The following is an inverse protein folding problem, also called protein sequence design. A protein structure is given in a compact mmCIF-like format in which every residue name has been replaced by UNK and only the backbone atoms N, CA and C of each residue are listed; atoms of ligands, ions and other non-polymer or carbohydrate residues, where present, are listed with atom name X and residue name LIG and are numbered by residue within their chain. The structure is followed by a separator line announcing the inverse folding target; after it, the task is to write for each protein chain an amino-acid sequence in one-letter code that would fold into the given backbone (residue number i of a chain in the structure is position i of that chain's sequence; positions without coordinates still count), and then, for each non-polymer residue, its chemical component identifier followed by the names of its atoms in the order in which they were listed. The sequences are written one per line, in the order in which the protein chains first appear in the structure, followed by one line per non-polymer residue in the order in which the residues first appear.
data_IF_654162423976
#
_entry.id   IF_654162423976
#
_cell.length_a   1.000
_cell.length_b   1.000
_cell.length_c   1.000
_cell.angle_alpha   90.00
_cell.angle_beta   90.00
_cell.angle_gamma   90.00
#
_symmetry.space_group_name_H-M   'P 1'
#
loop_
_entity.id
_entity.type
_entity.pdbx_description
1 polymer ?
#
# COMPACT_ATOMS: atom_id res chain seq x y z
N UNK A 1 7.31 24.15 -15.33
CA UNK A 1 7.77 22.74 -16.61
C UNK A 1 6.80 21.59 -15.72
N UNK A 2 6.51 20.43 -16.66
CA UNK A 2 5.73 19.63 -16.29
C UNK A 2 6.72 18.10 -15.32
N UNK A 3 6.19 18.05 -14.39
CA UNK A 3 7.01 16.75 -13.38
C UNK A 3 5.99 15.56 -13.50
N UNK A 4 6.30 14.34 -13.65
CA UNK A 4 5.60 12.92 -13.46
C UNK A 4 6.03 12.57 -12.11
N UNK A 5 5.19 12.01 -11.41
CA UNK A 5 5.74 11.38 -10.25
C UNK A 5 5.37 9.78 -9.93
N UNK A 6 6.02 8.87 -10.25
CA UNK A 6 5.50 7.54 -10.51
C UNK A 6 5.62 6.91 -9.14
N UNK A 7 4.54 6.71 -8.54
CA UNK A 7 3.98 6.19 -6.93
C UNK A 7 3.67 6.79 -6.02
N UNK A 8 2.32 7.00 -5.74
CA UNK A 8 1.38 7.69 -4.80
C UNK A 8 2.20 6.94 -3.44
N UNK A 9 3.05 6.52 -2.85
CA UNK A 9 3.06 6.48 -1.84
C UNK A 9 4.10 7.97 -0.75
N UNK A 10 3.99 8.15 -0.23
CA UNK A 10 4.56 9.23 1.13
C UNK A 10 5.84 9.95 0.66
N UNK A 11 6.65 9.61 -0.09
CA UNK A 11 7.83 9.94 -0.85
C UNK A 11 6.94 10.72 -2.15
N UNK A 12 6.68 9.83 -2.78
CA UNK A 12 6.04 10.64 -4.47
C UNK A 12 5.39 11.78 -3.76
N UNK A 13 4.08 11.20 -2.87
CA UNK A 13 3.31 12.43 -2.26
C UNK A 13 3.91 13.41 -2.13
N UNK A 14 4.70 13.65 -1.48
CA UNK A 14 5.88 14.67 -0.63
C UNK A 14 6.40 15.39 -1.99
N UNK A 15 6.82 14.79 -3.05
CA UNK A 15 7.58 15.47 -4.13
C UNK A 15 7.13 15.93 -5.01
N UNK A 16 5.56 15.59 -5.23
CA UNK A 16 4.26 15.81 -5.97
C UNK A 16 4.11 17.15 -5.22
N UNK A 17 4.03 17.38 -4.25
CA UNK A 17 3.58 18.66 -3.27
C UNK A 17 4.54 19.79 -3.55
N UNK A 18 5.52 19.47 -3.14
CA UNK A 18 6.90 20.06 -3.13
C UNK A 18 6.81 20.41 -4.83
N UNK A 19 6.80 20.07 -5.96
CA UNK A 19 7.00 20.41 -7.09
C UNK A 19 5.79 21.54 -7.29
N UNK A 20 4.72 21.27 -7.45
CA UNK A 20 3.52 21.98 -6.82
C UNK A 20 3.52 23.16 -6.49
N UNK A 21 4.00 23.27 -5.35
CA UNK A 21 4.18 24.25 -4.13
C UNK A 21 5.10 24.97 -4.79
N UNK A 22 6.02 24.65 -6.02
CA UNK A 22 6.66 25.57 -7.08
C UNK A 22 6.71 26.24 -8.17
N UNK A 23 5.36 25.82 -8.56
CA UNK A 23 4.31 26.03 -9.93
C UNK A 23 4.89 25.47 -10.40
N UNK A 24 5.04 24.09 -10.54
CA UNK A 24 5.56 23.10 -11.93
C UNK A 24 4.04 22.36 -11.78
N UNK A 25 3.31 22.34 -13.17
CA UNK A 25 2.52 21.03 -13.25
C UNK A 25 2.90 19.51 -12.92
N UNK A 26 2.02 18.72 -12.34
CA UNK A 26 2.22 17.65 -11.16
C UNK A 26 1.44 17.08 -12.01
N UNK A 27 1.72 15.62 -12.36
CA UNK A 27 1.06 14.80 -12.59
C UNK A 27 1.46 13.30 -11.58
N UNK A 28 1.19 12.77 -11.20
CA UNK A 28 1.02 11.59 -9.86
C UNK A 28 0.55 10.16 -10.61
N UNK A 29 1.30 9.06 -10.49
CA UNK A 29 0.98 8.24 -11.15
C UNK A 29 0.90 6.77 -10.39
N UNK A 30 0.05 6.32 -9.92
CA UNK A 30 0.26 4.94 -8.79
C UNK A 30 -0.65 4.10 -9.31
N UNK A 31 -0.61 2.49 -9.45
CA UNK A 31 -0.78 1.52 -9.76
C UNK A 31 -1.90 1.14 -8.83
N UNK A 32 -1.90 1.70 -7.76
CA UNK A 32 -2.84 1.05 -6.89
C UNK A 32 -4.14 2.06 -6.86
N UNK A 33 -5.10 1.18 -6.61
CA UNK A 33 -7.03 2.16 -6.58
C UNK A 33 -6.80 3.18 -5.37
N UNK A 34 -5.84 2.84 -4.50
CA UNK A 34 -5.28 4.19 -3.26
C UNK A 34 -3.53 4.99 -2.83
N UNK A 35 -3.54 5.85 -2.19
CA UNK A 35 -3.02 6.83 -2.27
C UNK A 35 -1.94 5.77 -1.05
N UNK A 36 -0.82 6.70 -0.81
CA UNK A 36 -0.63 6.20 0.60
C UNK A 36 0.49 4.81 0.82
N UNK A 37 0.55 3.78 -0.38
CA UNK A 37 1.67 2.75 -0.56
C UNK A 37 1.67 1.79 0.64
N UNK A 38 3.01 1.52 1.36
CA UNK A 38 2.81 0.56 2.29
C UNK A 38 2.62 1.81 3.68
N UNK A 39 2.46 2.52 3.62
CA UNK A 39 2.28 3.51 4.86
C UNK A 39 0.72 3.18 5.38
N UNK A 40 -0.10 3.46 3.77
CA UNK A 40 -1.43 2.91 3.94
C UNK A 40 -1.29 1.85 4.86
N UNK A 41 -0.95 0.63 4.55
CA UNK A 41 -1.03 -0.51 4.98
C UNK A 41 -0.78 -0.04 6.77
N UNK A 42 0.66 0.15 6.79
CA UNK A 42 0.89 0.16 8.41
C UNK A 42 0.30 0.92 8.98
N UNK A 43 -0.65 1.71 9.02
CA UNK A 43 -1.57 2.42 9.64
C UNK A 43 -2.47 1.17 10.21
N UNK A 44 -2.88 0.06 9.80
CA UNK A 44 -3.54 -0.87 10.56
C UNK A 44 -2.52 -1.24 12.29
N UNK A 45 -1.23 -1.09 12.49
CA UNK A 45 -0.29 -1.21 13.20
C UNK A 45 -0.36 0.22 13.97
N UNK A 46 -0.09 1.02 13.35
CA UNK A 46 0.24 2.42 13.45
C UNK A 46 -0.56 3.51 12.82
N UNK A 47 -1.84 4.35 13.81
CA UNK A 47 -2.57 4.90 12.63
C UNK A 47 -2.63 6.09 12.69
N UNK A 48 -1.07 6.98 13.00
CA UNK A 48 -0.56 8.13 12.51
C UNK A 48 -0.22 7.95 11.25
N UNK A 49 0.17 6.34 10.63
CA UNK A 49 0.71 6.65 9.64
C UNK A 49 -0.50 7.13 8.20
N UNK A 50 -1.97 6.03 8.28
CA UNK A 50 -3.17 7.27 8.01
C UNK A 50 -3.45 7.95 8.06
N UNK A 51 -2.78 8.95 9.12
CA UNK A 51 -3.20 10.95 9.12
C UNK A 51 -1.97 11.34 8.22
N UNK A 52 -1.06 11.06 8.14
CA UNK A 52 0.37 11.44 7.49
C UNK A 52 -0.39 11.02 5.62
N UNK A 53 -0.92 9.80 5.78
CA UNK A 53 -1.16 9.72 4.19
C UNK A 53 -2.35 10.53 4.19
N UNK A 54 -3.62 10.49 4.59
CA UNK A 54 -4.67 11.84 5.10
C UNK A 54 -4.12 13.16 4.34
N UNK A 55 -3.27 13.60 4.97
CA UNK A 55 -2.51 14.52 4.56
C UNK A 55 -1.86 15.05 3.48
N UNK A 56 -0.98 14.24 3.15
CA UNK A 56 -0.61 14.34 2.49
C UNK A 56 -1.52 14.16 0.95
N UNK A 57 -2.31 13.15 0.85
CA UNK A 57 -2.97 13.33 -0.49
C UNK A 57 -4.01 14.57 -0.19
N UNK A 58 -4.40 15.25 0.68
CA UNK A 58 -4.88 16.46 0.65
C UNK A 58 -4.13 17.34 0.40
N UNK A 59 -3.13 17.66 0.71
CA UNK A 59 -2.31 18.89 0.38
C UNK A 59 -1.85 18.51 -0.84
N UNK A 60 -1.29 17.42 -1.40
CA UNK A 60 -1.63 17.22 -3.04
C UNK A 60 -2.77 17.65 -4.24
N UNK A 61 -3.94 17.29 -3.76
CA UNK A 61 -4.95 17.77 -4.42
C UNK A 61 -5.18 19.11 -4.00
N UNK A 62 -4.77 19.73 -2.92
CA UNK A 62 -4.96 21.33 -2.73
C UNK A 62 -3.85 21.95 -3.49
N UNK A 63 -2.50 21.37 -3.56
CA UNK A 63 -1.89 22.02 -4.74
C UNK A 63 -1.82 21.96 -6.24
N UNK A 64 -2.70 21.25 -6.36
CA UNK A 64 -3.55 21.50 -8.25
C UNK A 64 -2.73 20.30 -8.69
N UNK A 65 -2.35 19.18 -8.45
CA UNK A 65 -1.99 18.33 -9.07
C UNK A 65 -2.66 17.21 -9.46
N UNK A 66 -2.69 16.37 -10.65
CA UNK A 66 -3.62 15.72 -11.08
C UNK A 66 -2.81 14.45 -10.98
N UNK A 67 -3.49 13.37 -9.91
CA UNK A 67 -3.61 12.36 -9.27
C UNK A 67 -4.48 11.15 -10.15
N UNK A 68 -3.59 10.21 -11.07
CA UNK A 68 -3.83 9.31 -11.94
C UNK A 68 -3.64 7.73 -10.80
N UNK A 69 -4.72 7.20 -10.39
CA UNK A 69 -4.61 5.86 -9.47
C UNK A 69 -5.12 4.74 -10.17
N UNK A 70 -4.61 3.51 -9.99
CA UNK A 70 -5.03 2.52 -11.02
C UNK A 70 -4.26 2.44 -12.15
N UNK A 71 -3.06 3.56 -12.11
CA UNK A 71 -1.98 3.29 -13.38
C UNK A 71 -0.91 2.76 -13.12
N UNK A 72 -1.20 1.70 -14.44
CA UNK A 72 0.70 1.32 -13.98
C UNK A 72 1.13 2.09 -15.14
N UNK A 73 2.63 3.41 -14.21
CA UNK A 73 3.72 3.66 -15.52
C UNK A 73 4.72 2.60 -16.57
N UNK A 74 4.42 3.40 -17.53
CA UNK A 74 5.45 2.42 -18.56
C UNK A 74 6.17 3.49 -18.69
N UNK A 75 7.44 3.16 -19.56
CA UNK A 75 8.04 4.38 -20.15
C UNK A 75 7.49 5.27 -21.05
N UNK A 76 6.77 4.08 -21.98
CA UNK A 76 5.84 4.68 -22.98
C UNK A 76 4.60 6.17 -22.17
N UNK A 77 4.03 5.64 -21.22
CA UNK A 77 2.85 6.04 -20.86
C UNK A 77 3.54 7.30 -19.87
N UNK A 78 4.52 7.61 -19.13
CA UNK A 78 5.24 8.61 -18.74
C UNK A 78 5.51 9.34 -20.14
N UNK A 79 6.79 8.93 -21.03
CA UNK A 79 6.57 9.86 -22.45
C UNK A 79 5.39 10.67 -22.71
N UNK A 80 4.91 9.91 -22.98
CA UNK A 80 3.27 10.51 -23.58
C UNK A 80 2.84 12.02 -22.76
N UNK A 81 3.21 11.84 -21.69
CA UNK A 81 3.08 13.14 -20.61
C UNK A 81 4.33 14.40 -21.09
N UNK A 82 5.23 14.11 -21.85
CA UNK A 82 6.23 14.82 -21.81
C UNK A 82 6.57 15.90 -21.33
N UNK A 83 7.38 14.93 -19.69
CA UNK A 83 7.67 15.83 -18.77
C UNK A 83 9.19 16.48 -18.49
N UNK A 84 9.33 17.58 -18.35
CA UNK A 84 10.20 18.11 -18.12
C UNK A 84 11.51 17.54 -16.86
N UNK A 85 10.97 16.82 -15.63
CA UNK A 85 11.11 15.54 -15.09
C UNK A 85 10.83 14.59 -14.63
N UNK A 86 11.23 13.64 -14.26
CA UNK A 86 10.54 12.32 -13.57
C UNK A 86 10.96 11.82 -12.45
N UNK A 87 10.11 11.94 -11.31
CA UNK A 87 10.35 11.49 -10.67
C UNK A 87 10.32 9.99 -9.54
N UNK A 88 10.89 8.63 -9.79
CA UNK A 88 10.43 7.70 -9.22
C UNK A 88 10.87 7.46 -7.84
N UNK A 89 9.29 7.15 -7.34
CA UNK A 89 9.49 7.13 -6.08
C UNK A 89 8.06 5.27 -5.80
N UNK A 90 8.54 4.58 -6.39
CA UNK A 90 7.65 3.15 -6.88
C UNK A 90 7.59 2.34 -5.06
N UNK A 91 9.11 2.91 -4.62
CA UNK A 91 9.22 1.89 -3.16
C UNK A 91 10.25 0.80 -3.26
N UNK A 92 10.10 -0.08 -2.45
CA UNK A 92 10.82 -1.01 -2.07
C UNK A 92 10.15 -2.22 -3.13
N UNK A 93 10.66 -3.28 -3.42
CA UNK A 93 10.57 -4.50 -3.96
C UNK A 93 10.60 -5.33 -2.49
N UNK A 94 9.76 -6.13 -2.07
CA UNK A 94 9.99 -6.91 -0.86
C UNK A 94 10.34 -8.30 -1.08
N UNK A 95 11.51 -8.85 -0.50
CA UNK A 95 11.43 -10.56 -0.80
C UNK A 95 11.15 -11.45 0.02
N UNK A 96 11.40 -12.07 0.19
CA UNK A 96 10.92 -13.83 1.27
C UNK A 96 12.91 -13.94 1.80
N UNK A 97 12.76 -13.94 2.87
CA UNK A 97 14.32 -14.59 3.36
C UNK A 97 14.27 -16.28 2.38
N UNK A 98 15.82 -16.30 2.02
CA UNK A 98 16.40 -17.54 1.59
C UNK A 98 16.67 -18.68 2.89
N UNK A 99 15.42 -19.11 3.34
CA UNK A 99 15.36 -19.98 4.78
C UNK A 99 14.70 -21.45 4.18
N UNK A 100 15.06 -22.31 4.88
CA UNK A 100 14.03 -23.60 4.78
C UNK A 100 13.07 -23.61 5.02
N UNK A 101 12.03 -23.95 4.24
CA UNK A 101 10.30 -23.91 4.41
C UNK A 101 9.90 -22.67 4.40
N UNK A 102 10.40 -21.06 3.76
CA UNK A 102 10.15 -20.20 4.05
C UNK A 102 8.91 -20.18 2.22
N UNK A 103 8.81 -20.98 1.86
CA UNK A 103 7.55 -21.50 0.42
C UNK A 103 6.93 -22.33 1.11
N UNK A 104 6.71 -22.75 2.42
CA UNK A 104 5.62 -23.56 3.11
C UNK A 104 4.41 -22.78 2.96
N UNK A 105 3.02 -23.63 2.67
CA UNK A 105 1.57 -23.01 2.41
C UNK A 105 1.22 -22.26 3.93
N UNK A 106 1.91 -22.14 4.70
CA UNK A 106 1.29 -21.45 6.03
C UNK A 106 2.19 -20.16 6.49
N UNK A 107 3.45 -20.19 5.93
CA UNK A 107 4.55 -19.22 5.47
C UNK A 107 3.78 -18.02 4.87
N UNK A 108 3.82 -16.89 5.62
CA UNK A 108 3.00 -15.81 5.10
C UNK A 108 4.38 -14.40 4.97
N UNK A 109 4.47 -13.62 3.91
CA UNK A 109 5.00 -12.52 3.29
C UNK A 109 4.34 -11.46 4.33
N UNK A 110 5.36 -10.08 4.35
CA UNK A 110 4.08 -9.34 4.51
C UNK A 110 3.21 -8.61 3.43
N UNK A 111 3.27 -8.82 2.06
CA UNK A 111 2.45 -8.78 1.19
C UNK A 111 1.40 -9.77 1.21
N UNK A 112 1.66 -11.24 1.52
CA UNK A 112 0.66 -12.35 1.83
C UNK A 112 -0.51 -11.30 2.84
N UNK A 113 0.05 -10.96 3.89
CA UNK A 113 -0.79 -10.49 4.92
C UNK A 113 -1.35 -9.63 4.08
N UNK A 114 -0.54 -8.69 3.47
CA UNK A 114 -1.48 -7.32 2.81
C UNK A 114 -2.84 -7.62 2.26
N UNK A 115 -2.40 -8.57 1.25
CA UNK A 115 -3.36 -9.40 0.09
C UNK A 115 -4.39 -9.56 1.44
N UNK A 116 -4.44 -10.43 2.28
CA UNK A 116 -5.27 -11.10 3.45
C UNK A 116 -6.28 -10.39 3.99
N UNK A 117 -5.49 -8.98 4.07
CA UNK A 117 -6.27 -7.83 4.90
C UNK A 117 -7.00 -6.94 4.63
N UNK A 118 -6.27 -6.58 3.22
CA UNK A 118 -6.86 -5.37 1.98
C UNK A 118 -7.50 -5.97 1.14
N UNK A 119 -8.08 -6.82 0.85
CA UNK A 119 -7.99 -7.64 -0.76
C UNK A 119 -7.36 -7.72 -1.43
N UNK A 120 -6.40 -6.87 -1.38
CA UNK A 120 -5.21 -6.59 -2.92
C UNK A 120 -5.02 -7.93 -3.33
N UNK A 121 -4.71 -8.17 -4.63
CA UNK A 121 -4.13 -9.09 -5.55
C UNK A 121 -2.83 -8.50 -6.08
N UNK A 122 -1.63 -8.95 -4.43
CA UNK A 122 -0.18 -8.58 -4.61
C UNK A 122 0.71 -9.60 -5.10
N UNK A 123 0.31 -10.86 -6.39
CA UNK A 123 0.71 -11.71 -6.76
C UNK A 123 1.03 -12.79 -5.68
N UNK A 124 0.49 -12.42 -4.24
CA UNK A 124 0.42 -13.27 -3.31
C UNK A 124 0.02 -14.76 -3.22
N UNK A 125 0.27 -15.66 -2.03
CA UNK A 125 -0.21 -16.84 -2.16
C UNK A 125 -2.32 -17.06 -2.35
N UNK A 126 -2.91 -17.64 -3.08
CA UNK A 126 -4.48 -16.97 -2.73
C UNK A 126 -4.79 -18.13 -1.85
N UNK A 127 -5.39 -17.30 -0.76
CA UNK A 127 -6.17 -17.87 0.20
C UNK A 127 -6.94 -19.08 -0.43
N UNK A 128 -7.70 -19.96 1.00
CA UNK A 128 -8.80 -21.34 0.71
C UNK A 128 -10.01 -20.55 0.30
N UNK A 129 -10.84 -20.79 -0.55
CA UNK A 129 -11.82 -20.46 -1.35
C UNK A 129 -12.91 -19.55 -0.31
N UNK A 130 -12.81 -20.49 1.15
CA UNK A 130 -13.86 -19.38 2.01
C UNK A 130 -13.42 -18.25 2.71
N UNK A 131 -12.17 -17.79 2.37
CA UNK A 131 -11.69 -16.91 2.67
C UNK A 131 -11.50 -15.78 1.71
N UNK A 132 -11.14 -16.07 0.39
CA UNK A 132 -11.67 -15.77 -1.04
C UNK A 132 -13.17 -14.96 -0.77
N UNK A 133 -14.29 -15.82 -0.17
CA UNK A 133 -15.65 -15.07 -0.38
C UNK A 133 -15.99 -14.57 0.65
N UNK A 134 -15.40 -14.36 1.90
CA UNK A 134 -15.27 -13.12 2.92
C UNK A 134 -14.58 -12.20 2.14
N UNK A 135 -13.26 -12.08 1.74
CA UNK A 135 -13.00 -10.69 1.15
C UNK A 135 -13.46 -10.72 0.00
N UNK A 136 -14.26 -11.37 -0.69
CA UNK A 136 -14.91 -10.84 -1.76
C UNK A 136 -15.96 -9.69 -1.45
N UNK A 137 -16.94 -10.83 -0.38
CA UNK A 137 -18.01 -9.41 0.43
C UNK A 137 -17.75 -8.38 1.28
N UNK A 138 -16.24 -8.49 1.63
CA UNK A 138 -15.47 -7.22 2.49
C UNK A 138 -15.35 -5.99 1.65
N UNK A 139 -15.04 -6.39 0.54
CA UNK A 139 -15.02 -5.66 -1.14
C UNK A 139 -16.29 -4.85 -1.18
N UNK A 140 -17.04 -6.02 -1.58
CA UNK A 140 -18.41 -5.31 -2.16
C UNK A 140 -19.16 -4.59 -0.83
N UNK A 141 -18.78 -4.81 0.57
CA UNK A 141 -19.07 -3.61 1.33
C UNK A 141 -18.73 -2.77 1.63
N UNK A 142 -17.36 -2.45 0.77
CA UNK A 142 -16.14 -1.23 1.51
C UNK A 142 -16.10 -1.55 2.88
N UNK A 143 -15.82 -2.54 3.00
CA UNK A 143 -14.78 -3.11 4.47
C UNK A 143 -13.32 -2.47 4.36
N UNK A 144 -12.82 -3.60 3.01
CA UNK A 144 -11.75 -3.26 2.77
C UNK A 144 -11.20 -1.71 2.45
N UNK A 145 -11.81 -1.03 2.39
CA UNK A 145 -11.08 0.57 1.71
C UNK A 145 -11.07 1.64 3.13
N UNK A 146 -11.89 0.97 4.09
CA UNK A 146 -11.61 1.69 5.66
C UNK A 146 -10.65 1.09 6.18
N UNK A 147 -9.42 1.25 6.56
CA UNK A 147 -8.55 0.49 7.16
C UNK A 147 -8.56 0.29 9.24
N UNK A 148 -9.87 1.24 9.43
CA UNK A 148 -10.10 1.46 10.81
C UNK A 148 -11.00 0.12 11.02
N UNK A 149 -11.87 0.39 9.89
CA UNK A 149 -12.84 -1.40 9.90
C UNK A 149 -12.40 -3.10 10.14
N UNK A 150 -11.33 -3.09 8.63
CA UNK A 150 -10.43 -3.58 8.81
C UNK A 150 -9.66 -3.99 10.20
N UNK A 151 -8.93 -3.23 10.62
CA UNK A 151 -8.33 -3.20 12.02
C UNK A 151 -9.41 -3.91 13.45
N UNK A 152 -10.59 -3.01 13.08
CA UNK A 152 -11.45 -3.41 14.28
C UNK A 152 -12.31 -5.07 13.77
N UNK A 153 -12.20 -5.46 12.79
CA UNK A 153 -12.57 -6.83 12.65
C UNK A 153 -11.47 -7.83 12.70
N UNK A 154 -10.17 -7.68 12.64
CA UNK A 154 -9.14 -8.53 12.77
C UNK A 154 -8.72 -8.71 14.51
N UNK A 155 -9.09 -7.58 15.17
CA UNK A 155 -9.18 -7.91 16.49
C UNK A 155 -10.23 -9.04 16.78
N UNK A 156 -11.16 -9.05 16.45
CA UNK A 156 -12.12 -9.98 16.77
C UNK A 156 -12.07 -11.33 15.97
N UNK A 157 -11.62 -11.27 14.75
CA UNK A 157 -11.30 -12.56 14.02
C UNK A 157 -9.99 -12.47 12.93
N UNK A 158 -9.01 -13.07 13.12
CA UNK A 158 -7.79 -13.42 12.49
C UNK A 158 -7.74 -14.45 11.20
N UNK A 159 -7.86 -14.85 10.48
CA UNK A 159 -7.56 -15.83 9.38
C UNK A 159 -6.16 -16.57 9.25
N UNK A 160 -5.64 -16.08 10.64
CA UNK A 160 -4.29 -16.91 10.52
C UNK A 160 -3.49 -17.17 12.04
N UNK A 161 -4.95 -18.43 12.31
CA UNK A 161 -4.55 -19.04 13.35
C UNK A 161 -3.97 -18.39 14.37
N UNK A 162 -4.09 -19.25 15.75
CA UNK A 162 -3.75 -19.03 16.94
C UNK A 162 -2.11 -19.01 17.69
N UNK A 163 -1.68 -19.82 17.16
CA UNK A 163 -0.52 -19.87 17.41
C UNK A 163 0.39 -19.47 16.34
N UNK A 164 1.25 -18.13 15.78
CA UNK A 164 1.99 -17.36 15.52
C UNK A 164 3.41 -17.22 15.73
N UNK A 165 4.42 -17.77 14.41
CA UNK A 165 5.71 -17.23 15.06
C UNK A 165 5.81 -16.23 13.92
N UNK A 166 6.68 -15.08 14.11
CA UNK A 166 7.16 -14.38 13.64
C UNK A 166 8.63 -14.39 13.35
N UNK A 167 9.31 -13.92 11.94
CA UNK A 167 10.78 -14.34 11.82
C UNK A 167 11.14 -13.23 11.42
N UNK A 168 11.78 -12.71 12.46
CA UNK A 168 12.42 -11.11 12.63
C UNK A 168 12.03 -10.04 13.61
N UNK A 169 12.67 -9.56 14.09
CA UNK A 169 12.44 -8.48 15.38
C UNK A 169 12.71 -7.06 14.69
N UNK A 170 13.02 -6.73 13.99
CA UNK A 170 12.99 -5.51 13.85
C UNK A 170 11.53 -4.96 13.69
N UNK A 171 11.38 -3.38 13.62
CA UNK A 171 10.66 -2.87 13.48
C UNK A 171 8.93 -3.06 13.26
N UNK A 172 9.23 -3.81 11.91
CA UNK A 172 7.89 -4.59 11.44
C UNK A 172 7.26 -5.86 12.32
N UNK A 173 8.02 -6.62 12.35
CA UNK A 173 7.87 -7.91 12.99
C UNK A 173 7.44 -7.22 14.73
N UNK A 174 7.95 -6.33 15.18
CA UNK A 174 7.37 -6.10 16.98
C UNK A 174 5.90 -5.27 16.47
N UNK A 175 5.78 -4.95 15.44
CA UNK A 175 4.57 -4.31 15.25
C UNK A 175 3.15 -5.62 15.04
N UNK A 176 3.80 -6.59 14.15
CA UNK A 176 2.75 -7.01 13.74
C UNK A 176 2.83 -7.93 14.77
N UNK A 177 3.50 -8.42 16.11
CA UNK A 177 3.90 -9.23 17.13
C UNK A 177 2.63 -8.23 18.36
N UNK A 178 2.46 -6.97 18.29
CA UNK A 178 1.51 -6.23 18.78
C UNK A 178 0.23 -6.22 18.04
N UNK A 179 0.15 -6.08 17.26
CA UNK A 179 -0.81 -6.46 16.07
C UNK A 179 -1.63 -8.13 16.47
N UNK A 180 -1.20 -8.85 16.21
CA UNK A 180 -1.79 -10.11 16.10
C UNK A 180 -2.26 -10.98 18.14
#
# INVERSE_FOLDING_TARGET
GHVVVVGGGPGGLEAARAAAGRGHRVTVLDRADHLGGTARFSSLTTPMNGELVRWLSTAVAEAGADVQTGTTATAETVAALEPTAVVVATGAVRTRPDVPGANLPHVLSGDDLRGLLTGEDLGARRPGRLIRLVLAAGRLLGITDNLGRVRALSRRWMPIGRRVVIVGGGLVGTELAEFF
#
